data_IF_059871143301
#
_entry.id   IF_059871143301
#
_cell.length_a   1.000
_cell.length_b   1.000
_cell.length_c   1.000
_cell.angle_alpha   90.00
_cell.angle_beta   90.00
_cell.angle_gamma   90.00
#
_symmetry.space_group_name_H-M   'P 1'
#
loop_
_entity.id
_entity.type
_entity.pdbx_description
1 polymer ?
#
# COMPACT_ATOMS: atom_id res chain seq x y z
N UNK A 1 31.79 -5.62 -31.90
CA UNK A 1 30.07 -4.67 -31.42
C UNK A 1 29.28 -5.80 -31.50
N UNK A 2 29.48 -6.51 -30.18
CA UNK A 2 28.12 -7.14 -29.97
C UNK A 2 26.90 -7.00 -29.74
N UNK A 3 25.76 -6.46 -30.69
CA UNK A 3 24.37 -6.13 -30.25
C UNK A 3 24.07 -6.69 -28.36
N UNK A 4 23.52 -6.20 -27.70
CA UNK A 4 22.94 -6.45 -26.22
C UNK A 4 21.82 -6.98 -26.68
N UNK A 5 21.49 -8.71 -26.51
CA UNK A 5 20.53 -8.72 -26.41
C UNK A 5 19.86 -8.19 -25.19
N UNK A 6 18.89 -7.94 -25.84
CA UNK A 6 17.49 -6.88 -24.56
C UNK A 6 16.46 -7.81 -24.92
N UNK A 7 16.05 -8.99 -24.59
CA UNK A 7 14.61 -9.32 -24.79
C UNK A 7 13.53 -8.20 -24.50
N UNK A 8 13.01 -7.82 -25.33
CA UNK A 8 11.85 -6.75 -24.70
C UNK A 8 10.93 -7.09 -23.66
N UNK A 9 10.94 -8.33 -23.79
CA UNK A 9 10.06 -8.87 -23.12
C UNK A 9 10.32 -9.50 -21.65
N UNK A 10 11.64 -9.34 -21.11
CA UNK A 10 12.31 -9.03 -19.80
C UNK A 10 11.71 -8.01 -18.81
N UNK A 11 11.85 -8.27 -17.89
CA UNK A 11 11.83 -7.64 -16.16
C UNK A 11 13.01 -6.53 -16.46
N UNK A 12 13.04 -5.53 -15.79
CA UNK A 12 13.22 -4.69 -15.58
C UNK A 12 14.56 -4.87 -14.57
N UNK A 13 16.41 -4.63 -14.58
CA UNK A 13 16.80 -5.46 -14.00
C UNK A 13 16.88 -4.98 -12.60
N UNK A 14 16.83 -3.63 -12.17
CA UNK A 14 16.64 -2.69 -11.28
C UNK A 14 15.36 -3.28 -10.33
N UNK A 15 14.17 -4.09 -10.98
CA UNK A 15 13.01 -4.45 -10.51
C UNK A 15 13.54 -5.97 -9.99
N UNK A 16 14.09 -6.59 -10.47
CA UNK A 16 14.70 -7.99 -10.16
C UNK A 16 15.47 -7.62 -9.36
N UNK A 17 16.28 -6.92 -9.11
CA UNK A 17 17.30 -6.63 -7.66
C UNK A 17 16.33 -5.88 -6.55
N UNK A 18 15.39 -5.19 -6.70
CA UNK A 18 14.59 -4.65 -5.86
C UNK A 18 13.30 -6.10 -5.42
N UNK A 19 13.14 -6.93 -5.82
CA UNK A 19 12.70 -8.39 -5.77
C UNK A 19 13.05 -9.09 -4.86
N UNK A 20 14.62 -9.76 -5.48
CA UNK A 20 15.64 -9.73 -4.53
C UNK A 20 16.15 -9.69 -3.34
N UNK A 21 15.81 -8.63 -2.95
CA UNK A 21 15.99 -8.00 -1.57
C UNK A 21 17.16 -7.08 -1.01
N UNK A 22 17.52 -6.57 -2.53
CA UNK A 22 19.13 -6.32 -2.88
C UNK A 22 19.03 -4.79 -2.05
N UNK A 23 17.61 -3.81 -2.61
CA UNK A 23 17.79 -2.87 -2.13
C UNK A 23 16.53 -2.15 -2.97
N UNK A 24 16.39 -0.53 -2.53
CA UNK A 24 15.16 0.02 -3.14
C UNK A 24 15.35 -0.03 -5.01
N UNK A 25 14.21 0.33 -5.38
CA UNK A 25 14.87 -0.10 -7.14
C UNK A 25 15.58 1.28 -7.48
N UNK A 26 15.79 2.40 -6.53
CA UNK A 26 16.56 3.56 -7.00
C UNK A 26 18.00 3.24 -6.41
N UNK A 27 18.08 2.57 -5.55
CA UNK A 27 19.02 2.21 -5.08
C UNK A 27 20.04 1.10 -5.73
N UNK A 28 19.35 0.20 -6.21
CA UNK A 28 19.81 -0.58 -7.45
C UNK A 28 20.00 0.19 -8.60
N UNK A 29 19.12 0.72 -9.05
CA UNK A 29 19.80 1.73 -10.19
C UNK A 29 21.68 2.51 -9.93
N UNK A 30 21.95 2.78 -9.18
CA UNK A 30 22.78 3.42 -8.05
C UNK A 30 23.81 2.20 -8.27
N UNK A 31 23.87 0.83 -7.77
CA UNK A 31 24.31 -0.04 -7.86
C UNK A 31 25.01 -0.68 -9.52
N UNK A 32 23.54 -0.55 -10.37
CA UNK A 32 23.59 -0.82 -11.43
C UNK A 32 25.07 0.37 -12.04
N UNK A 33 24.60 1.30 -11.98
CA UNK A 33 25.38 2.44 -12.36
C UNK A 33 27.00 2.63 -12.06
N UNK A 34 27.08 1.91 -10.97
CA UNK A 34 28.47 1.42 -10.63
C UNK A 34 29.20 0.47 -10.85
N UNK A 35 29.10 -0.41 -11.67
CA UNK A 35 29.08 -1.43 -12.34
C UNK A 35 29.16 -2.73 -11.31
N UNK A 36 28.73 -2.66 -10.29
CA UNK A 36 28.54 -3.98 -9.38
C UNK A 36 27.68 -5.13 -9.82
N UNK A 37 26.78 -4.93 -11.05
CA UNK A 37 25.96 -5.93 -11.48
C UNK A 37 26.93 -6.93 -12.28
N UNK A 38 26.39 -8.29 -12.02
CA UNK A 38 26.72 -8.93 -13.47
C UNK A 38 25.44 -9.48 -14.06
N UNK A 39 25.24 -9.59 -15.41
CA UNK A 39 24.33 -10.87 -16.01
C UNK A 39 25.38 -11.37 -16.90
N UNK A 40 25.11 -12.77 -16.71
CA UNK A 40 25.20 -14.14 -17.21
C UNK A 40 27.17 -13.78 -17.51
N UNK A 41 27.95 -12.95 -16.14
CA UNK A 41 29.44 -13.07 -16.06
C UNK A 41 29.32 -11.53 -16.94
N UNK A 42 28.97 -10.75 -17.50
CA UNK A 42 29.09 -9.81 -17.80
C UNK A 42 28.38 -8.49 -16.72
N UNK A 43 29.45 -7.33 -16.78
CA UNK A 43 28.82 -6.63 -16.01
C UNK A 43 27.82 -5.28 -16.98
N UNK A 44 26.80 -5.13 -16.13
CA UNK A 44 25.70 -4.73 -16.73
C UNK A 44 25.87 -3.01 -15.94
N UNK A 45 25.84 -1.69 -16.35
CA UNK A 45 25.93 -0.36 -15.91
C UNK A 45 24.75 0.72 -16.45
N UNK A 46 24.12 0.12 -17.56
CA UNK A 46 23.09 0.47 -17.92
C UNK A 46 21.58 0.57 -17.62
N UNK A 47 21.13 1.87 -17.08
CA UNK A 47 19.95 1.76 -16.77
C UNK A 47 18.55 1.43 -17.80
N UNK A 48 17.83 0.59 -17.07
CA UNK A 48 16.93 0.24 -18.35
C UNK A 48 17.07 -1.15 -18.18
N UNK A 49 17.99 -1.99 -18.71
CA UNK A 49 18.24 -3.18 -19.05
C UNK A 49 17.27 -3.85 -18.29
N UNK A 50 17.13 -4.85 -19.13
CA UNK A 50 16.19 -5.99 -19.38
C UNK A 50 16.52 -7.36 -19.19
N UNK A 51 16.32 -8.46 -17.96
CA UNK A 51 16.93 -9.52 -17.69
C UNK A 51 15.83 -10.76 -17.77
N UNK A 52 15.53 -12.07 -17.94
CA UNK A 52 14.78 -12.84 -17.65
C UNK A 52 15.19 -13.59 -16.36
N UNK A 53 14.49 -13.37 -15.18
CA UNK A 53 14.95 -13.66 -13.93
C UNK A 53 15.29 -15.13 -13.86
N UNK A 54 14.04 -16.02 -14.63
CA UNK A 54 14.22 -17.46 -14.57
C UNK A 54 15.65 -17.78 -15.33
N UNK A 55 16.09 -17.44 -16.38
CA UNK A 55 17.44 -17.94 -17.61
C UNK A 55 18.80 -16.90 -16.89
N UNK A 56 18.10 -15.81 -16.87
CA UNK A 56 19.45 -14.92 -16.54
C UNK A 56 20.53 -15.09 -15.16
N UNK A 57 21.51 -15.40 -15.07
CA UNK A 57 22.66 -15.79 -13.88
C UNK A 57 22.70 -14.30 -13.58
N UNK A 58 22.32 -13.65 -12.35
CA UNK A 58 22.49 -12.23 -12.06
C UNK A 58 23.33 -12.54 -11.03
N UNK A 59 24.16 -11.56 -10.49
CA UNK A 59 25.03 -11.38 -9.61
C UNK A 59 25.58 -9.82 -9.01
N UNK A 60 24.76 -9.64 -7.75
CA UNK A 60 26.01 -8.17 -7.38
C UNK A 60 27.26 -8.89 -6.58
N UNK A 61 28.14 -7.59 -6.97
CA UNK A 61 29.57 -7.70 -6.12
C UNK A 61 30.24 -9.42 -5.86
N UNK A 62 29.79 -10.22 -7.01
CA UNK A 62 30.00 -11.51 -7.39
C UNK A 62 29.50 -12.35 -6.64
N UNK A 63 28.19 -12.14 -5.88
CA UNK A 63 27.12 -12.99 -5.14
C UNK A 63 26.16 -13.04 -5.84
N UNK A 64 25.49 -14.76 -6.57
CA UNK A 64 24.17 -14.81 -7.26
C UNK A 64 23.13 -14.44 -6.57
N UNK A 65 22.11 -13.41 -6.54
CA UNK A 65 21.04 -13.08 -6.28
C UNK A 65 19.96 -14.17 -5.85
N UNK A 66 19.42 -14.61 -4.64
CA UNK A 66 18.09 -15.54 -4.65
C UNK A 66 16.83 -15.01 -4.70
N UNK A 67 16.12 -15.54 -5.05
CA UNK A 67 14.57 -15.37 -5.23
C UNK A 67 14.28 -15.55 -3.54
N UNK A 68 14.11 -14.32 -3.08
CA UNK A 68 12.97 -14.02 -1.93
C UNK A 68 11.93 -14.27 -1.67
N UNK A 69 11.14 -15.49 -1.40
CA UNK A 69 9.53 -15.57 -1.33
C UNK A 69 8.57 -14.52 -1.00
N UNK A 70 7.24 -14.35 -1.21
CA UNK A 70 6.68 -13.31 -1.10
C UNK A 70 6.28 -13.38 0.29
N UNK A 71 6.41 -12.15 0.78
CA UNK A 71 6.09 -12.51 1.94
C UNK A 71 4.77 -10.54 2.71
N UNK A 72 3.35 -11.30 3.11
CA UNK A 72 2.44 -10.32 3.26
C UNK A 72 2.09 -10.31 4.63
N UNK A 73 2.25 -9.06 5.48
CA UNK A 73 2.61 -8.65 6.92
C UNK A 73 0.94 -7.22 7.07
N UNK A 74 0.20 -7.90 7.70
CA UNK A 74 -1.00 -6.70 8.34
C UNK A 74 -0.53 -6.18 9.58
N UNK A 75 -0.50 -4.79 9.63
CA UNK A 75 0.11 -3.96 10.48
C UNK A 75 -1.05 -3.18 11.11
N UNK A 76 -1.66 -2.62 11.89
CA UNK A 76 -2.56 -1.93 12.72
C UNK A 76 -1.65 -0.31 12.75
N UNK A 77 -1.45 0.60 11.96
CA UNK A 77 -0.25 1.62 11.65
C UNK A 77 -1.26 2.84 13.46
N UNK A 78 -0.61 2.93 14.07
CA UNK A 78 -0.91 4.15 15.00
C UNK A 78 -1.00 4.80 14.84
N UNK A 79 -1.94 6.32 15.04
CA UNK A 79 -1.80 7.86 15.12
C UNK A 79 -0.34 8.05 15.08
N UNK A 80 0.34 9.07 14.61
CA UNK A 80 1.46 9.55 15.25
C UNK A 80 2.23 9.24 14.30
N UNK A 81 2.61 8.07 13.59
CA UNK A 81 3.17 6.93 12.99
C UNK A 81 2.84 7.67 11.34
N UNK A 82 4.41 7.60 10.49
CA UNK A 82 4.51 7.91 9.14
C UNK A 82 4.46 6.28 8.28
N UNK A 83 3.66 6.68 7.21
CA UNK A 83 3.77 5.42 6.33
C UNK A 83 4.83 4.98 5.30
N UNK A 84 5.95 5.53 5.82
CA UNK A 84 7.64 5.46 5.00
C UNK A 84 8.14 3.53 5.47
N UNK A 85 9.43 3.49 4.54
CA UNK A 85 10.05 2.52 4.76
C UNK A 85 11.19 3.46 5.77
N UNK A 86 11.55 4.72 5.54
CA UNK A 86 12.63 5.44 5.78
C UNK A 86 12.25 6.59 6.07
N UNK A 87 12.82 7.48 6.93
CA UNK A 87 12.64 9.23 7.02
C UNK A 87 14.01 9.73 7.95
N UNK A 88 14.67 10.57 6.83
CA UNK A 88 15.91 11.64 7.21
C UNK A 88 15.65 12.39 8.83
N UNK A 89 13.82 12.53 9.00
CA UNK A 89 14.02 13.90 10.35
C UNK A 89 13.85 13.14 11.28
N UNK A 90 13.80 11.54 11.56
CA UNK A 90 14.30 10.67 12.89
C UNK A 90 12.65 10.65 13.05
N UNK A 91 11.68 10.54 12.30
CA UNK A 91 9.85 10.37 13.33
C UNK A 91 10.28 8.97 13.03
N UNK A 92 9.17 7.84 13.89
CA UNK A 92 8.45 6.98 13.98
C UNK A 92 7.76 6.51 12.52
N UNK A 93 8.41 5.74 12.04
CA UNK A 93 7.92 4.95 10.48
C UNK A 93 7.46 3.37 11.10
N UNK A 94 6.19 3.35 9.60
CA UNK A 94 5.41 2.40 10.17
C UNK A 94 6.10 1.12 9.99
N UNK A 95 7.56 1.12 9.28
CA UNK A 95 8.14 -0.28 9.25
C UNK A 95 9.00 -0.62 10.60
N UNK A 96 9.32 0.59 11.49
CA UNK A 96 9.90 0.17 12.52
C UNK A 96 8.85 -0.32 13.63
N UNK A 97 7.43 -0.86 13.25
CA UNK A 97 6.58 -1.31 14.23
C UNK A 97 6.64 -2.80 13.71
N UNK A 98 7.58 -3.00 12.53
CA UNK A 98 7.37 -4.16 11.21
C UNK A 98 8.74 -5.48 12.04
N UNK A 99 8.86 -6.45 12.88
CA UNK A 99 9.60 -7.34 13.75
C UNK A 99 9.91 -7.74 12.34
N UNK A 100 11.07 -7.81 11.50
CA UNK A 100 11.67 -8.70 10.33
C UNK A 100 12.79 -7.75 9.60
N UNK A 101 13.87 -8.74 9.99
CA UNK A 101 14.97 -8.16 9.03
C UNK A 101 14.85 -8.28 7.30
N UNK A 102 13.62 -8.91 6.99
CA UNK A 102 13.32 -8.80 5.72
C UNK A 102 12.72 -8.15 4.71
N UNK A 103 13.05 -7.55 3.91
CA UNK A 103 12.76 -6.26 3.06
C UNK A 103 11.54 -6.21 3.03
N UNK A 104 10.52 -6.05 3.47
CA UNK A 104 9.37 -5.56 2.93
C UNK A 104 8.99 -4.00 3.40
N UNK A 105 7.43 -3.54 2.09
CA UNK A 105 7.51 -1.96 2.21
C UNK A 105 6.03 -2.23 2.10
N UNK A 106 5.50 -0.74 2.47
CA UNK A 106 3.63 -0.80 2.38
C UNK A 106 3.11 -0.33 1.29
N UNK A 107 2.18 -0.91 1.13
CA UNK A 107 1.39 -0.97 0.03
C UNK A 107 0.46 0.37 -0.10
N UNK A 108 0.94 1.21 -0.63
CA UNK A 108 -0.26 2.41 -0.07
C UNK A 108 0.63 3.03 0.86
N UNK A 109 -0.56 4.22 1.38
CA UNK A 109 0.10 5.00 2.50
C UNK A 109 -1.44 5.23 3.48
N UNK A 110 -1.34 5.53 4.62
CA UNK A 110 -1.48 6.68 5.82
C UNK A 110 -1.39 7.40 6.13
N UNK A 111 -2.22 8.65 6.27
CA UNK A 111 -1.93 9.96 6.60
C UNK A 111 -0.76 9.66 8.42
N UNK A 112 -0.50 10.69 8.83
CA UNK A 112 0.23 10.34 10.05
C UNK A 112 -0.78 10.31 11.14
N UNK A 113 -2.07 11.03 10.74
CA UNK A 113 -3.07 11.06 11.96
C UNK A 113 -4.37 10.24 11.48
N UNK A 114 -3.92 9.88 9.94
CA UNK A 114 -5.08 8.30 10.28
C UNK A 114 -4.38 6.98 10.58
N UNK A 115 -5.13 6.12 10.71
CA UNK A 115 -4.76 4.75 11.72
C UNK A 115 -5.04 3.25 11.05
N UNK A 116 -4.71 2.82 11.67
CA UNK A 116 -5.77 0.81 11.11
C UNK A 116 -4.62 0.33 10.39
N UNK A 117 -5.32 -0.32 9.21
CA UNK A 117 -5.13 -1.41 8.51
C UNK A 117 -4.02 -1.42 7.41
N UNK A 118 -2.28 -1.53 7.73
CA UNK A 118 -1.55 -1.15 6.55
C UNK A 118 -1.13 -2.41 6.17
N UNK A 119 -0.60 -2.84 5.27
CA UNK A 119 -0.50 -3.96 4.49
C UNK A 119 1.31 -4.11 3.82
N UNK A 120 2.24 -4.85 4.44
CA UNK A 120 3.70 -4.70 3.77
C UNK A 120 4.12 -5.78 3.19
N UNK A 121 4.89 -5.77 2.14
CA UNK A 121 4.87 -6.84 1.46
C UNK A 121 6.60 -6.69 0.49
N UNK A 122 6.91 -7.58 -0.12
CA UNK A 122 7.78 -7.74 -1.19
C UNK A 122 7.42 -8.09 -2.39
N UNK A 123 5.51 -8.41 -2.76
CA UNK A 123 4.96 -9.20 -3.80
C UNK A 123 4.83 -7.14 -4.43
N UNK A 124 6.05 -7.04 -5.61
CA UNK A 124 5.48 -5.64 -6.32
C UNK A 124 4.42 -5.69 -7.32
N UNK A 125 4.25 -6.84 -7.43
CA UNK A 125 3.01 -7.18 -8.86
C UNK A 125 1.39 -6.89 -8.02
N UNK A 126 1.37 -7.18 -6.64
CA UNK A 126 0.95 -7.41 -5.80
C UNK A 126 -0.03 -6.01 -5.67
N UNK A 127 1.25 -5.08 -4.78
CA UNK A 127 1.16 -3.73 -4.10
C UNK A 127 1.13 -2.88 -5.38
N UNK A 128 1.39 -3.14 -6.55
CA UNK A 128 1.14 -2.55 -7.75
C UNK A 128 -0.39 -2.11 -8.45
N UNK A 129 -1.14 -3.46 -8.12
CA UNK A 129 -2.51 -3.80 -8.54
C UNK A 129 -3.11 -3.26 -7.19
N UNK A 130 -2.78 -3.79 -6.04
CA UNK A 130 -3.83 -2.77 -4.73
C UNK A 130 -3.72 -1.50 -4.86
N UNK A 131 -2.77 -0.61 -5.50
CA UNK A 131 -2.42 0.93 -5.53
C UNK A 131 -2.71 1.66 -6.52
N UNK A 132 -3.01 1.21 -7.64
CA UNK A 132 -3.07 1.62 -8.92
C UNK A 132 -4.91 1.48 -9.18
N UNK A 133 -5.07 3.06 -9.35
CA UNK A 133 -6.56 2.85 -9.59
C UNK A 133 -7.71 2.52 -10.49
N UNK A 134 -6.91 2.02 -11.27
CA UNK A 134 -8.02 1.55 -12.87
C UNK A 134 -7.81 0.01 -11.84
N UNK A 135 -7.84 -0.66 -11.11
CA UNK A 135 -8.40 -1.68 -10.59
C UNK A 135 -9.27 -1.59 -9.37
N UNK A 136 -9.51 -0.18 -8.81
CA UNK A 136 -10.55 -0.12 -8.19
C UNK A 136 -10.83 -0.84 -7.35
N UNK A 137 -9.51 -1.06 -6.17
CA UNK A 137 -9.72 -1.66 -5.08
C UNK A 137 -10.11 -1.18 -3.71
N UNK A 138 -11.25 -1.47 -2.99
CA UNK A 138 -12.02 -0.95 -2.29
C UNK A 138 -11.35 -0.57 -1.28
N UNK A 139 -10.95 0.33 -0.33
CA UNK A 139 -10.39 0.57 0.89
C UNK A 139 -11.86 1.09 2.03
N UNK A 140 -12.24 0.35 3.20
CA UNK A 140 -13.17 0.38 4.20
C UNK A 140 -12.21 1.63 5.21
N UNK A 141 -13.02 2.48 5.55
CA UNK A 141 -12.81 3.16 6.48
C UNK A 141 -13.88 3.84 7.60
N UNK A 142 -13.72 3.72 8.96
CA UNK A 142 -14.36 4.43 9.57
C UNK A 142 -14.16 5.65 10.27
N UNK A 143 -15.01 6.54 10.28
CA UNK A 143 -14.25 8.22 10.83
C UNK A 143 -15.48 8.82 11.41
N UNK A 144 -15.02 9.04 12.78
CA UNK A 144 -15.54 10.12 13.47
C UNK A 144 -15.60 11.60 13.26
N UNK A 145 -16.40 11.91 12.97
CA UNK A 145 -16.51 13.42 12.53
C UNK A 145 -17.87 14.07 13.84
N UNK A 146 -17.17 15.49 13.72
CA UNK A 146 -18.33 16.47 14.47
C UNK A 146 -19.35 16.29 13.59
N UNK A 147 -20.50 16.67 13.85
CA UNK A 147 -21.88 16.83 14.01
C UNK A 147 -22.59 15.65 13.32
N UNK A 148 -23.86 15.69 12.68
CA UNK A 148 -24.13 14.69 11.90
C UNK A 148 -24.67 15.33 10.95
N UNK A 149 -24.25 14.58 9.37
CA UNK A 149 -24.06 14.86 8.32
C UNK A 149 -25.75 15.01 8.24
N UNK A 150 -26.06 15.49 7.09
CA UNK A 150 -27.96 15.20 6.37
C UNK A 150 -27.88 14.60 5.28
N UNK A 151 -28.74 13.71 4.74
CA UNK A 151 -29.08 12.78 3.78
C UNK A 151 -28.23 13.41 2.59
N UNK A 152 -28.75 15.18 2.59
CA UNK A 152 -28.02 15.90 1.18
C UNK A 152 -26.56 15.59 1.38
N UNK A 153 -25.99 16.19 2.30
CA UNK A 153 -24.34 15.67 2.38
C UNK A 153 -24.15 14.22 2.21
N UNK A 154 -24.22 13.82 2.16
CA UNK A 154 -23.95 11.70 1.93
C UNK A 154 -24.16 11.82 0.58
N UNK A 155 -25.45 12.30 0.23
CA UNK A 155 -26.03 12.06 -1.24
C UNK A 155 -24.47 12.80 -2.08
N UNK A 156 -24.33 14.15 -1.79
CA UNK A 156 -23.06 14.79 -2.36
C UNK A 156 -21.58 14.01 -2.21
N UNK A 157 -21.22 13.40 -1.62
CA UNK A 157 -20.06 13.01 -1.27
C UNK A 157 -19.95 11.87 -2.49
N UNK A 158 -21.22 10.63 -2.21
CA UNK A 158 -21.62 9.63 -3.06
C UNK A 158 -21.67 10.01 -4.99
N UNK A 159 -22.49 11.16 -4.99
CA UNK A 159 -22.01 11.75 -6.57
C UNK A 159 -20.79 12.32 -6.44
N UNK A 160 -20.14 12.83 -5.94
CA UNK A 160 -18.68 13.35 -5.92
C UNK A 160 -18.88 14.80 -6.04
N UNK A 161 -17.53 15.44 -5.56
CA UNK A 161 -17.41 16.62 -4.98
C UNK A 161 -16.22 17.24 -5.99
N UNK A 162 -16.14 18.03 -6.68
CA UNK A 162 -15.07 18.98 -7.53
C UNK A 162 -14.24 19.58 -5.95
N UNK A 163 -13.27 19.33 -5.82
CA UNK A 163 -12.22 19.51 -4.62
C UNK A 163 -11.56 20.64 -5.19
N UNK A 164 -10.82 21.92 -4.85
CA UNK A 164 -9.86 22.46 -5.00
C UNK A 164 -8.77 22.07 -5.61
N UNK A 165 -7.88 22.18 -6.30
CA UNK A 165 -6.78 21.41 -7.05
C UNK A 165 -7.11 19.75 -7.52
N UNK A 166 -8.58 19.62 -7.57
CA UNK A 166 -8.96 18.53 -7.85
C UNK A 166 -9.93 19.02 -9.66
N UNK A 167 -9.48 18.07 -10.57
CA UNK A 167 -9.79 18.30 -12.19
C UNK A 167 -10.82 17.19 -12.16
N UNK A 168 -11.59 16.63 -11.54
CA UNK A 168 -12.23 15.28 -11.67
C UNK A 168 -13.11 15.46 -10.18
N UNK A 169 -14.91 14.92 -10.61
CA UNK A 169 -15.30 14.95 -8.89
C UNK A 169 -14.47 13.45 -8.00
N UNK A 170 -14.10 13.80 -6.87
CA UNK A 170 -13.71 12.69 -6.12
C UNK A 170 -15.27 12.14 -5.46
N UNK A 171 -15.06 10.92 -5.38
CA UNK A 171 -16.45 10.08 -5.09
C UNK A 171 -16.14 9.07 -3.51
N UNK A 172 -17.08 9.16 -2.76
CA UNK A 172 -16.90 8.31 -1.71
C UNK A 172 -18.53 7.73 -1.14
N UNK A 173 -18.31 6.50 -1.31
CA UNK A 173 -19.82 5.81 -0.68
C UNK A 173 -19.54 5.67 0.76
N UNK A 174 -20.90 6.24 1.03
CA UNK A 174 -20.90 7.17 2.69
C UNK A 174 -22.03 6.01 3.41
N UNK A 175 -22.27 6.10 4.79
CA UNK A 175 -22.90 5.56 5.05
C UNK A 175 -23.12 5.96 6.95
N UNK A 176 -24.03 6.43 7.22
CA UNK A 176 -24.21 6.93 8.87
C UNK A 176 -23.79 5.34 9.44
N UNK A 177 -23.03 5.02 10.78
CA UNK A 177 -23.54 4.43 11.51
C UNK A 177 -24.38 4.39 12.32
N UNK A 178 -25.15 3.45 12.78
CA UNK A 178 -25.96 3.72 14.14
C UNK A 178 -25.57 4.77 15.52
N UNK A 179 -26.35 5.48 15.98
CA UNK A 179 -26.19 6.19 16.83
C UNK A 179 -25.48 5.12 18.37
N UNK A 180 -26.01 3.97 18.97
CA UNK A 180 -25.19 3.09 19.67
C UNK A 180 -24.24 2.47 19.09
N UNK A 181 -23.65 2.65 17.67
CA UNK A 181 -22.19 1.92 17.06
C UNK A 181 -21.12 2.66 18.24
N UNK A 182 -20.07 1.41 18.28
CA UNK A 182 -18.69 1.89 18.45
C UNK A 182 -17.57 1.61 17.74
N UNK A 183 -16.78 1.95 17.97
CA UNK A 183 -15.44 0.77 17.84
C UNK A 183 -14.93 0.69 18.36
N UNK A 184 -14.64 -0.79 19.38
CA UNK A 184 -13.78 -1.38 20.03
C UNK A 184 -13.85 -0.46 21.24
N UNK A 185 -15.14 -0.05 22.02
CA UNK A 185 -16.04 0.10 23.26
C UNK A 185 -16.03 1.63 23.10
N UNK A 186 -15.49 1.96 21.71
CA UNK A 186 -15.55 3.88 21.97
C UNK A 186 -16.82 4.29 20.95
N UNK A 187 -17.68 4.91 21.22
CA UNK A 187 -18.92 5.74 21.36
C UNK A 187 -18.93 7.05 20.61
N UNK A 188 -19.43 7.44 19.53
CA UNK A 188 -19.41 9.33 19.14
C UNK A 188 -19.68 9.50 20.56
N UNK A 189 -18.94 10.92 20.58
CA UNK A 189 -19.16 11.78 21.52
C UNK A 189 -20.27 12.97 21.67
N UNK A 190 -21.14 13.14 22.30
CA UNK A 190 -22.38 14.50 21.96
C UNK A 190 -21.79 15.16 20.67
N UNK A 191 -22.95 15.49 19.86
CA UNK A 191 -22.48 16.32 18.68
C UNK A 191 -21.99 15.66 17.95
N UNK A 192 -21.24 14.37 18.25
CA UNK A 192 -20.48 13.63 16.80
C UNK A 192 -21.20 12.74 16.15
N UNK A 193 -20.84 12.23 15.09
CA UNK A 193 -20.88 10.75 14.46
C UNK A 193 -19.76 10.22 13.88
N UNK A 194 -20.30 8.50 13.65
CA UNK A 194 -19.04 7.20 12.89
C UNK A 194 -20.04 7.48 11.46
N UNK A 195 -18.55 6.93 10.66
CA UNK A 195 -19.65 6.88 9.65
C UNK A 195 -18.62 5.53 9.06
N UNK A 196 -19.14 5.02 8.07
CA UNK A 196 -18.47 4.13 7.12
C UNK A 196 -18.30 4.79 5.97
N UNK A 197 -17.27 4.67 5.32
CA UNK A 197 -16.60 5.47 4.13
C UNK A 197 -15.60 3.99 2.93
N UNK A 198 -16.34 4.06 2.04
CA UNK A 198 -15.72 3.64 1.34
C UNK A 198 -15.10 4.14 -0.13
N UNK A 199 -13.76 3.99 -0.47
CA UNK A 199 -13.17 4.74 -1.55
C UNK A 199 -12.35 3.60 -2.47
N UNK A 200 -12.60 3.85 -3.54
CA UNK A 200 -11.99 3.01 -4.86
C UNK A 200 -10.04 3.79 -5.36
N UNK A 201 -10.57 4.98 -4.87
CA UNK A 201 -8.80 5.43 -5.27
C UNK A 201 -8.44 6.26 -4.16
N UNK A 202 -7.34 6.78 -4.04
CA UNK A 202 -6.64 7.52 -3.23
C UNK A 202 -6.18 8.59 -2.97
N UNK A 203 -6.68 9.90 -3.14
CA UNK A 203 -5.88 11.18 -3.28
C UNK A 203 -5.47 11.60 -1.63
N UNK A 204 -4.46 12.44 -2.17
CA UNK A 204 -3.51 12.67 -0.48
C UNK A 204 -5.28 13.92 0.38
N UNK A 205 -4.85 13.09 1.70
CA UNK A 205 -6.33 13.99 2.66
C UNK A 205 -7.85 13.73 2.32
N UNK A 206 -7.67 12.89 1.09
CA UNK A 206 -9.20 12.80 0.45
C UNK A 206 -10.44 12.52 1.33
N UNK A 207 -10.63 11.82 1.99
CA UNK A 207 -11.85 11.29 3.06
C UNK A 207 -12.17 12.81 3.50
N UNK A 208 -10.88 13.60 4.65
CA UNK A 208 -10.99 14.99 5.26
C UNK A 208 -11.46 15.94 5.03
N UNK A 209 -10.89 15.89 3.28
CA UNK A 209 -10.94 17.24 2.59
C UNK A 209 -12.57 16.90 2.01
N UNK A 210 -13.01 16.60 1.22
CA UNK A 210 -14.58 15.84 1.06
C UNK A 210 -15.40 16.15 2.37
N UNK A 211 -15.41 15.45 3.54
CA UNK A 211 -15.75 15.65 4.90
C UNK A 211 -15.98 17.44 5.34
N UNK A 212 -14.63 17.51 4.99
CA UNK A 212 -14.71 19.40 5.34
C UNK A 212 -15.61 20.06 4.71
N UNK A 213 -15.58 20.06 3.25
CA UNK A 213 -16.52 20.35 2.15
C UNK A 213 -18.07 20.36 2.28
N UNK A 214 -18.18 19.48 2.87
CA UNK A 214 -19.52 19.15 3.35
C UNK A 214 -19.90 20.01 4.92
N UNK A 215 -19.28 20.51 5.61
CA UNK A 215 -18.97 20.97 6.88
C UNK A 215 -18.70 20.30 8.05
N UNK A 216 -17.83 19.15 7.94
CA UNK A 216 -17.43 18.19 8.77
C UNK A 216 -16.46 17.94 9.10
N UNK A 217 -15.86 18.27 10.28
CA UNK A 217 -14.68 18.24 10.50
C UNK A 217 -14.18 16.64 11.47
N UNK A 218 -13.18 15.77 10.67
CA UNK A 218 -12.44 14.33 11.11
C UNK A 218 -11.80 14.46 12.39
N UNK A 219 -12.45 13.94 12.84
CA UNK A 219 -11.73 13.95 14.63
C UNK A 219 -10.89 12.13 14.99
N UNK A 220 -11.42 11.32 13.94
CA UNK A 220 -10.41 9.79 13.64
C UNK A 220 -11.07 9.04 12.73
N UNK A 221 -10.05 8.65 11.58
CA UNK A 221 -10.03 8.14 10.82
C UNK A 221 -9.20 6.95 10.57
N UNK A 222 -10.16 5.30 10.86
CA UNK A 222 -9.30 4.68 10.79
C UNK A 222 -9.78 3.64 9.57
N UNK A 223 -8.55 2.83 8.84
CA UNK A 223 -8.77 2.06 7.45
C UNK A 223 -8.84 0.85 8.25
N UNK A 224 -9.81 -0.02 8.16
CA UNK A 224 -10.74 -1.31 8.55
C UNK A 224 -10.45 -2.08 7.41
N UNK A 225 -10.50 -2.11 6.09
CA UNK A 225 -10.28 -3.44 5.02
C UNK A 225 -9.77 -2.52 3.96
N UNK A 226 -9.04 -3.34 3.27
CA UNK A 226 -8.03 -3.30 1.88
C UNK A 226 -8.49 -4.33 0.77
N UNK A 227 -9.08 -4.25 0.05
CA UNK A 227 -9.60 -5.03 -0.33
C UNK A 227 -10.17 -6.25 -0.06
N UNK A 228 -9.64 -7.51 -0.31
CA UNK A 228 -10.27 -8.95 0.83
C UNK A 228 -9.77 -8.97 2.34
N UNK A 229 -8.83 -8.03 2.70
CA UNK A 229 -7.90 -8.16 3.58
C UNK A 229 -8.72 -7.31 4.92
N UNK A 230 -8.80 -8.15 5.97
CA UNK A 230 -9.79 -7.00 7.01
C UNK A 230 -8.55 -6.79 8.22
N UNK A 231 -8.99 -5.42 9.49
CA UNK A 231 -8.13 -5.00 10.12
C UNK A 231 -8.16 -6.10 11.09
N UNK A 232 -9.19 -6.68 11.54
CA UNK A 232 -9.63 -7.47 12.39
C UNK A 232 -9.28 -7.39 13.82
N UNK A 233 -8.87 -8.15 14.91
CA UNK A 233 -8.64 -7.79 16.04
C UNK A 233 -7.47 -7.28 16.23
N UNK A 234 -6.56 -6.76 15.46
CA UNK A 234 -5.17 -6.60 15.74
C UNK A 234 -5.45 -4.78 16.65
N UNK A 235 -4.58 -4.38 17.54
CA UNK A 235 -4.08 -3.55 18.59
C UNK A 235 -3.49 -2.43 17.66
N UNK A 236 -3.76 -1.34 18.20
CA UNK A 236 -2.77 -0.07 17.73
C UNK A 236 -1.16 -0.33 17.72
N UNK A 237 -0.68 -0.25 16.75
CA UNK A 237 1.28 -0.91 16.61
C UNK A 237 1.30 -2.75 16.94
N UNK A 238 0.25 -3.19 16.93
CA UNK A 238 0.31 -4.97 16.61
C UNK A 238 0.31 -4.96 15.20
N UNK A 239 0.94 -5.96 14.60
CA UNK A 239 0.57 -6.57 13.37
C UNK A 239 1.17 -8.35 13.95
N UNK A 240 0.48 -9.15 12.05
CA UNK A 240 0.80 -10.40 11.87
C UNK A 240 1.03 -10.68 10.45
N UNK A 241 1.37 -11.58 10.44
CA UNK A 241 1.78 -12.19 9.01
C UNK A 241 0.26 -12.74 8.10
N UNK A 242 -0.05 -12.91 7.35
CA UNK A 242 -1.35 -13.38 6.36
C UNK A 242 -1.52 -14.42 6.53
N UNK A 243 -2.40 -15.02 6.90
CA UNK A 243 -2.92 -17.05 6.39
C UNK A 243 -2.67 -16.92 5.20
N UNK A 244 -2.44 -18.47 4.70
CA UNK A 244 -2.20 -18.62 3.23
C UNK A 244 -4.07 -18.67 2.72
N UNK A 245 -4.98 -18.72 3.63
CA UNK A 245 -5.87 -18.10 2.11
C UNK A 245 -6.22 -16.58 2.37
N UNK A 246 -5.81 -16.10 3.49
CA UNK A 246 -5.85 -14.24 3.16
C UNK A 246 -5.18 -13.95 2.25
N UNK A 247 -3.60 -14.54 2.08
CA UNK A 247 -3.25 -14.20 0.79
C UNK A 247 -3.30 -14.38 -0.27
N UNK A 248 -4.10 -15.73 -0.37
CA UNK A 248 -4.31 -16.08 -1.98
C UNK A 248 -5.77 -15.61 -2.25
N UNK A 249 -6.78 -15.38 -0.94
CA UNK A 249 -7.59 -14.38 -1.58
C UNK A 249 -7.44 -12.64 -2.09
N UNK A 250 -6.55 -12.36 -1.23
CA UNK A 250 -5.72 -10.91 -1.35
C UNK A 250 -5.49 -10.89 -3.24
N UNK A 251 -4.23 -12.14 -3.58
CA UNK A 251 -4.20 -12.14 -4.95
C UNK A 251 -5.04 -12.15 -5.50
N UNK A 252 -5.46 -13.13 -5.61
CA UNK A 252 -7.13 -13.79 -6.24
C UNK A 252 -7.89 -11.87 -6.89
N UNK A 253 -8.22 -11.55 -6.01
CA UNK A 253 -9.05 -10.51 -5.81
C UNK A 253 -8.28 -9.21 -6.82
N UNK A 254 -7.24 -9.26 -6.67
CA UNK A 254 -6.11 -8.65 -7.49
C UNK A 254 -5.70 -8.91 -9.12
N UNK A 255 -6.54 -10.06 -9.18
CA UNK A 255 -6.39 -10.76 -10.65
C UNK A 255 -4.71 -11.31 -10.77
N UNK A 256 -4.17 -11.74 -9.83
CA UNK A 256 -3.39 -12.48 -9.58
C UNK A 256 -3.52 -14.05 -9.27
N UNK A 257 -2.99 -15.15 -10.19
CA UNK A 257 -3.08 -16.65 -9.62
C UNK A 257 -2.48 -16.95 -8.36
N UNK A 258 -3.12 -17.99 -8.07
CA UNK A 258 -2.64 -18.42 -6.72
C UNK A 258 -1.04 -19.08 -7.10
N UNK A 259 0.10 -18.71 -6.08
CA UNK A 259 1.79 -19.25 -6.48
C UNK A 259 1.61 -20.75 -6.63
N UNK A 260 1.05 -21.67 -6.21
CA UNK A 260 0.94 -22.95 -6.67
C UNK A 260 0.89 -23.21 -8.01
N UNK A 261 0.00 -22.77 -8.41
CA UNK A 261 -0.32 -22.77 -9.77
C UNK A 261 1.09 -22.56 -10.92
N UNK A 262 2.38 -21.94 -10.35
CA UNK A 262 2.92 -20.96 -11.13
C UNK A 262 4.38 -21.90 -11.03
N UNK A 263 4.33 -23.22 -10.38
CA UNK A 263 5.64 -24.12 -9.71
C UNK A 263 5.57 -25.36 -10.78
#
# INVERSE_FOLDING_TARGET
>A
MSAEHQDPRGERLQKVLAHAGVASRRRCEEIIAAGRVRVNGRVVTTLGTRVDPEHDRIEVDGRPIESTPPLYYALYKPTGVISTVHDPHGRTTARSLVSTEERIYPVGRLDRDSEGLLLFTNDGPLAQRLMHPRHEHEKQYYALIEGIPTNQALQALRRGLVLPSETRPLKAETQRLPAAWHWRGHRAPQGCRWLSIILREGHKHQIRRLLQATGHQVQRLIRVRMGTLMLGDLEPGQGRWLSPSERDALRASAGLGTREAER
#
